data_IF_202153157770
#
_entry.id   IF_202153157770
#
_cell.length_a   1.000
_cell.length_b   1.000
_cell.length_c   1.000
_cell.angle_alpha   90.00
_cell.angle_beta   90.00
_cell.angle_gamma   90.00
#
_symmetry.space_group_name_H-M   'P 1'
#
loop_
_entity.id
_entity.type
_entity.pdbx_description
1 polymer ?
#
# COMPACT_ATOMS: atom_id res chain seq x y z
N UNK A 1 -21.00 73.60 -44.46
CA UNK A 1 -21.34 71.93 -44.16
C UNK A 1 -21.00 71.00 -43.39
N UNK A 2 -21.47 71.42 -42.01
CA UNK A 2 -20.86 71.53 -40.31
C UNK A 2 -22.21 70.71 -39.84
N UNK A 3 -22.54 69.92 -39.66
CA UNK A 3 -23.57 69.43 -38.89
C UNK A 3 -23.78 67.98 -39.44
N UNK A 4 -23.53 67.11 -39.18
CA UNK A 4 -23.12 65.55 -39.43
C UNK A 4 -22.45 64.74 -38.90
N UNK A 5 -21.43 65.35 -37.64
CA UNK A 5 -21.02 64.43 -36.94
C UNK A 5 -21.24 64.27 -35.49
N UNK A 6 -21.66 65.06 -34.78
CA UNK A 6 -22.50 65.24 -33.61
C UNK A 6 -23.97 64.21 -33.11
N UNK A 7 -24.31 63.48 -33.85
CA UNK A 7 -25.83 62.85 -33.15
C UNK A 7 -25.50 61.42 -33.62
N UNK A 8 -23.79 61.02 -34.25
CA UNK A 8 -23.70 59.22 -33.84
C UNK A 8 -23.22 59.19 -32.67
N UNK A 9 -22.87 60.19 -31.70
CA UNK A 9 -22.19 59.80 -30.56
C UNK A 9 -22.81 59.55 -29.51
N UNK A 10 -24.00 60.17 -29.59
CA UNK A 10 -24.86 60.86 -28.33
C UNK A 10 -25.81 59.32 -27.74
N UNK A 11 -26.08 58.55 -29.56
CA UNK A 11 -27.18 57.26 -29.44
C UNK A 11 -26.40 56.08 -28.94
N UNK A 12 -24.78 56.17 -28.71
CA UNK A 12 -24.48 54.57 -28.63
C UNK A 12 -23.64 54.76 -26.89
N UNK A 13 -24.21 55.60 -26.34
CA UNK A 13 -23.68 55.71 -24.64
C UNK A 13 -24.85 55.37 -23.19
N UNK A 14 -26.28 55.17 -23.90
CA UNK A 14 -27.25 54.80 -23.41
C UNK A 14 -27.74 53.24 -23.31
N UNK A 15 -26.52 52.27 -23.87
CA UNK A 15 -26.71 50.77 -23.18
C UNK A 15 -25.47 50.41 -22.27
N UNK A 16 -26.04 51.05 -21.16
CA UNK A 16 -25.51 50.49 -19.72
C UNK A 16 -25.96 49.02 -19.27
N UNK A 17 -25.29 48.41 -18.95
CA UNK A 17 -25.38 46.96 -18.95
C UNK A 17 -27.04 46.89 -18.27
N UNK A 18 -27.86 46.59 -18.41
CA UNK A 18 -28.73 46.02 -17.40
C UNK A 18 -28.93 44.52 -17.52
N UNK A 19 -27.47 44.31 -15.96
CA UNK A 19 -27.01 42.68 -15.30
C UNK A 19 -28.57 42.30 -15.50
N UNK A 20 -28.96 41.22 -16.35
CA UNK A 20 -29.78 40.11 -15.74
C UNK A 20 -29.96 40.23 -14.25
N UNK A 21 -31.10 39.90 -13.44
CA UNK A 21 -30.78 39.27 -12.24
C UNK A 21 -30.64 38.20 -12.67
N UNK A 22 -29.25 37.60 -12.01
CA UNK A 22 -28.89 36.04 -12.49
C UNK A 22 -29.18 35.97 -10.93
N UNK A 23 -30.94 34.57 -11.34
CA UNK A 23 -31.80 33.76 -10.77
C UNK A 23 -30.82 33.03 -9.55
N UNK A 24 -31.78 33.23 -8.31
CA UNK A 24 -30.46 32.23 -7.07
C UNK A 24 -30.07 30.86 -7.71
N UNK A 25 -31.13 30.03 -8.54
CA UNK A 25 -31.19 29.09 -9.27
C UNK A 25 -29.74 28.87 -10.04
N UNK A 26 -29.71 30.01 -10.84
CA UNK A 26 -28.10 30.21 -11.72
C UNK A 26 -26.72 30.47 -11.14
N UNK A 27 -27.22 30.33 -9.96
CA UNK A 27 -25.73 30.86 -8.97
C UNK A 27 -25.84 29.03 -8.19
N UNK A 28 -26.49 28.49 -7.60
CA UNK A 28 -27.01 27.13 -7.51
C UNK A 28 -26.22 26.26 -8.42
N UNK A 29 -26.89 26.52 -10.08
CA UNK A 29 -26.21 25.72 -11.24
C UNK A 29 -25.07 26.05 -11.22
N UNK A 30 -24.33 27.03 -10.92
CA UNK A 30 -22.67 27.04 -11.18
C UNK A 30 -21.65 26.68 -9.39
N UNK A 31 -22.63 26.55 -8.63
CA UNK A 31 -22.11 25.71 -7.17
C UNK A 31 -22.07 24.25 -7.63
N UNK A 32 -22.62 24.16 -8.51
CA UNK A 32 -22.51 22.34 -9.39
C UNK A 32 -21.50 21.77 -10.19
N UNK A 33 -20.55 22.24 -9.89
CA UNK A 33 -19.23 22.18 -10.98
C UNK A 33 -18.22 21.42 -9.67
N UNK A 34 -18.43 21.25 -8.81
CA UNK A 34 -18.00 20.59 -7.77
C UNK A 34 -17.58 19.53 -7.80
N UNK A 35 -16.40 19.31 -8.14
CA UNK A 35 -15.07 18.42 -8.43
C UNK A 35 -14.64 18.74 -7.09
N UNK A 36 -15.28 17.70 -6.21
CA UNK A 36 -14.14 17.77 -5.15
C UNK A 36 -12.54 17.17 -4.84
N UNK A 37 -12.08 18.75 -5.15
CA UNK A 37 -10.40 18.72 -5.08
C UNK A 37 -9.53 17.78 -4.45
N UNK A 38 -10.14 17.47 -3.41
CA UNK A 38 -9.67 16.78 -2.01
C UNK A 38 -10.21 15.82 -2.03
N UNK A 39 -9.38 14.99 -1.43
CA UNK A 39 -10.21 13.53 -0.64
C UNK A 39 -10.88 13.80 0.75
N UNK A 40 -10.76 14.91 1.60
CA UNK A 40 -11.17 15.47 2.87
C UNK A 40 -12.40 16.11 2.27
N UNK A 41 -12.45 17.24 1.14
CA UNK A 41 -13.99 17.21 0.49
C UNK A 41 -14.84 16.49 0.45
N UNK A 42 -14.14 15.40 -0.42
CA UNK A 42 -15.36 14.61 -0.83
C UNK A 42 -15.58 13.35 0.94
N UNK A 43 -14.94 13.59 1.57
CA UNK A 43 -15.31 12.88 2.80
C UNK A 43 -16.16 13.75 3.63
N UNK A 44 -16.26 14.90 3.85
CA UNK A 44 -17.38 16.00 4.64
C UNK A 44 -18.50 16.19 3.65
N UNK A 45 -18.34 16.20 1.96
CA UNK A 45 -19.94 16.09 1.33
C UNK A 45 -20.55 14.74 1.86
N UNK A 46 -19.63 13.25 1.80
CA UNK A 46 -20.47 12.22 2.18
C UNK A 46 -20.89 12.12 3.93
N UNK A 47 -20.31 12.54 4.67
CA UNK A 47 -20.73 12.87 5.62
C UNK A 47 -22.04 13.87 6.22
N UNK A 48 -22.35 14.56 5.21
CA UNK A 48 -23.07 15.60 5.14
C UNK A 48 -24.44 14.69 4.22
N UNK A 49 -24.44 13.66 3.91
CA UNK A 49 -25.37 13.03 3.04
C UNK A 49 -26.66 12.48 4.51
N UNK A 50 -27.78 13.28 4.30
CA UNK A 50 -28.77 12.56 5.21
C UNK A 50 -29.36 11.25 5.16
N UNK A 51 -29.15 10.75 3.89
CA UNK A 51 -29.94 9.32 3.55
C UNK A 51 -28.84 8.87 2.88
N UNK A 52 -29.29 7.10 3.09
CA UNK A 52 -28.35 6.39 1.99
C UNK A 52 -28.45 6.15 0.53
N UNK A 53 -29.69 6.81 0.38
CA UNK A 53 -29.62 6.90 -1.23
C UNK A 53 -28.65 8.30 -1.71
N UNK A 54 -28.84 9.64 -0.75
CA UNK A 54 -28.15 10.51 -1.40
C UNK A 54 -26.19 10.10 -1.54
N UNK A 55 -26.04 9.80 -0.56
CA UNK A 55 -24.50 8.90 -0.21
C UNK A 55 -24.46 8.37 -1.51
N UNK A 56 -25.43 7.27 -1.96
CA UNK A 56 -25.02 6.58 -3.28
C UNK A 56 -24.78 7.00 -4.72
N UNK A 57 -25.88 8.37 -4.69
CA UNK A 57 -25.42 8.82 -5.74
C UNK A 57 -24.52 9.70 -5.76
N UNK A 58 -24.20 10.33 -4.87
CA UNK A 58 -22.94 11.58 -4.13
C UNK A 58 -22.01 10.25 -4.85
N UNK A 59 -21.58 9.41 -4.44
CA UNK A 59 -20.47 8.60 -4.81
C UNK A 59 -20.22 7.98 -6.07
N UNK A 60 -21.74 7.67 -7.04
CA UNK A 60 -22.06 6.94 -8.60
C UNK A 60 -21.15 8.39 -9.21
N UNK A 61 -22.29 9.53 -8.68
CA UNK A 61 -21.82 10.64 -9.58
C UNK A 61 -20.26 10.85 -9.59
N UNK A 62 -19.52 10.56 -8.80
CA UNK A 62 -18.01 10.92 -8.10
C UNK A 62 -17.03 9.96 -8.62
N UNK A 63 -17.45 8.73 -8.58
CA UNK A 63 -16.76 7.62 -9.33
C UNK A 63 -16.68 7.69 -11.02
N UNK A 64 -17.92 8.20 -11.41
CA UNK A 64 -17.76 8.75 -12.96
C UNK A 64 -17.18 9.92 -13.42
N UNK A 65 -16.89 11.15 -12.45
CA UNK A 65 -16.33 11.81 -12.97
C UNK A 65 -14.33 11.09 -12.59
N UNK A 66 -14.37 10.51 -11.77
CA UNK A 66 -12.81 9.85 -11.41
C UNK A 66 -12.25 9.18 -12.43
N UNK A 67 -13.51 8.11 -13.13
CA UNK A 67 -12.88 7.69 -14.21
C UNK A 67 -12.66 8.31 -15.25
N UNK A 68 -13.31 9.62 -15.18
CA UNK A 68 -12.93 10.41 -16.91
C UNK A 68 -11.77 10.96 -16.82
N UNK A 69 -11.44 11.54 -14.78
CA UNK A 69 -10.39 12.09 -14.76
C UNK A 69 -8.95 11.00 -15.21
N UNK A 70 -9.11 9.17 -14.46
CA UNK A 70 -8.46 8.62 -14.99
C UNK A 70 -7.66 8.35 -16.77
N UNK A 71 -8.70 8.35 -17.45
CA UNK A 71 -8.78 7.99 -18.74
C UNK A 71 -8.03 8.98 -19.11
N UNK A 72 -8.42 10.72 -19.04
CA UNK A 72 -7.68 11.64 -19.61
C UNK A 72 -6.17 12.16 -18.97
N UNK A 73 -5.67 11.20 -18.25
CA UNK A 73 -4.65 11.38 -17.23
C UNK A 73 -3.42 10.74 -18.19
N UNK A 74 -4.03 10.21 -19.04
CA UNK A 74 -2.68 8.31 -19.81
C UNK A 74 -2.20 9.61 -20.79
N UNK A 75 -2.42 10.84 -21.28
CA UNK A 75 -1.63 11.53 -22.44
C UNK A 75 -1.14 12.41 -22.57
N UNK A 76 -0.48 12.92 -21.07
CA UNK A 76 0.04 14.03 -20.68
C UNK A 76 1.07 14.17 -19.66
N UNK A 77 2.26 14.17 -20.00
CA UNK A 77 3.26 14.77 -18.59
C UNK A 77 3.04 16.11 -18.02
N UNK A 78 2.80 15.62 -16.45
CA UNK A 78 2.34 16.66 -16.34
C UNK A 78 1.44 16.47 -14.97
N UNK A 79 0.53 15.93 -15.17
CA UNK A 79 -1.24 15.52 -14.57
C UNK A 79 -0.73 14.80 -13.50
N UNK A 80 0.32 13.84 -13.04
CA UNK A 80 0.48 13.17 -11.92
C UNK A 80 -0.15 13.09 -10.42
N UNK A 81 -0.02 14.40 -10.28
CA UNK A 81 -1.13 14.65 -9.03
C UNK A 81 -2.41 14.95 -8.77
N UNK A 82 -2.60 14.74 -10.88
CA UNK A 82 -4.49 14.58 -10.42
C UNK A 82 -4.39 12.84 -10.75
N UNK A 83 -3.75 12.16 -11.20
CA UNK A 83 -3.67 10.42 -11.27
C UNK A 83 -3.59 10.21 -9.44
N UNK A 84 -2.65 10.69 -8.93
CA UNK A 84 -2.85 10.70 -7.20
C UNK A 84 -3.75 10.70 -6.77
N UNK A 85 -4.76 12.26 -6.69
CA UNK A 85 -6.00 12.47 -5.65
C UNK A 85 -6.68 11.97 -6.80
N UNK A 86 -6.76 11.37 -7.90
CA UNK A 86 -8.42 10.63 -8.25
C UNK A 86 -7.89 9.30 -8.03
N UNK A 87 -7.21 8.73 -7.62
CA UNK A 87 -6.98 7.33 -6.84
C UNK A 87 -7.09 7.06 -5.55
N UNK A 88 -6.55 8.20 -5.23
CA UNK A 88 -7.07 8.27 -3.56
C UNK A 88 -8.42 8.93 -3.30
N UNK A 89 -8.79 9.47 -3.93
CA UNK A 89 -10.63 9.57 -3.71
C UNK A 89 -11.54 8.19 -3.71
N UNK A 90 -10.57 7.76 -4.73
CA UNK A 90 -11.10 6.12 -5.19
C UNK A 90 -11.15 4.89 -4.46
N UNK A 91 -9.70 5.24 -3.87
CA UNK A 91 -9.78 4.42 -2.40
C UNK A 91 -10.64 4.19 -1.33
N UNK A 92 -11.12 5.94 -0.70
CA UNK A 92 -11.74 6.36 -0.21
C UNK A 92 -13.32 5.96 -0.36
N UNK A 93 -13.46 5.71 -1.39
CA UNK A 93 -14.71 5.57 -2.39
C UNK A 93 -14.81 3.84 -1.69
N UNK A 94 -13.77 3.36 -2.08
CA UNK A 94 -13.74 1.50 -2.40
C UNK A 94 -13.35 1.12 -0.43
N UNK A 95 -13.63 2.05 0.37
CA UNK A 95 -13.09 1.74 1.53
C UNK A 95 -14.64 1.93 2.63
N UNK A 96 -15.40 2.99 2.10
CA UNK A 96 -16.65 3.60 2.43
C UNK A 96 -17.58 2.12 1.81
N UNK A 97 -17.80 2.01 0.66
CA UNK A 97 -18.71 1.15 0.05
C UNK A 97 -18.36 -0.40 0.13
N UNK A 98 -17.31 -0.66 0.59
CA UNK A 98 -17.07 -2.15 0.70
C UNK A 98 -17.55 -2.99 1.71
N UNK A 99 -18.45 -2.16 2.97
CA UNK A 99 -19.52 -2.69 3.80
C UNK A 99 -20.70 -3.36 3.41
N UNK A 100 -21.55 -2.40 2.06
CA UNK A 100 -22.49 -2.14 1.73
C UNK A 100 -22.98 -2.46 0.51
N UNK A 101 -21.55 -3.60 -0.11
CA UNK A 101 -22.25 -4.19 -1.70
C UNK A 101 -22.13 -2.98 -2.33
N UNK A 102 -20.96 -2.26 -2.51
CA UNK A 102 -20.42 -1.60 -3.21
C UNK A 102 -20.25 -1.79 -4.80
N UNK A 103 -20.47 -0.40 -5.51
CA UNK A 103 -19.88 0.24 -6.18
C UNK A 103 -18.20 -0.74 -7.33
N UNK A 104 -18.39 -1.54 -8.22
CA UNK A 104 -17.34 -1.87 -8.41
C UNK A 104 -16.40 -0.88 -9.01
N UNK A 105 -15.09 -0.66 -8.07
CA UNK A 105 -13.98 0.70 -8.37
C UNK A 105 -12.32 -0.57 -9.38
N UNK A 106 -12.92 -1.55 -10.10
CA UNK A 106 -11.92 -2.50 -10.51
C UNK A 106 -11.17 -1.74 -11.83
N UNK A 107 -11.74 -0.38 -12.23
CA UNK A 107 -11.21 -0.09 -13.38
C UNK A 107 -9.86 0.97 -12.80
N UNK A 108 -9.60 1.18 -11.63
CA UNK A 108 -8.75 2.14 -11.00
C UNK A 108 -7.06 0.88 -10.83
N UNK A 109 -7.55 -0.12 -10.76
CA UNK A 109 -6.54 -0.96 -10.88
C UNK A 109 -5.29 -0.96 -11.56
N UNK A 110 -5.26 -0.64 -13.04
CA UNK A 110 -4.21 -0.31 -13.84
C UNK A 110 -3.58 1.16 -13.69
N UNK A 111 -4.57 1.99 -13.11
CA UNK A 111 -3.61 3.49 -12.56
C UNK A 111 -2.92 3.57 -11.19
N UNK A 112 -3.49 2.12 -10.11
CA UNK A 112 -2.45 1.78 -9.14
C UNK A 112 -1.21 1.49 -8.96
N UNK A 113 -1.14 -0.04 -10.95
CA UNK A 113 0.11 -0.14 -11.07
C UNK A 113 0.82 0.67 -11.50
N UNK A 114 0.22 1.51 -12.36
CA UNK A 114 1.34 2.71 -12.81
C UNK A 114 1.53 3.51 -11.85
N UNK A 115 1.31 3.96 -10.48
CA UNK A 115 1.38 4.85 -9.69
C UNK A 115 2.56 4.00 -8.78
N UNK A 116 2.19 2.95 -8.68
CA UNK A 116 3.58 1.44 -8.20
C UNK A 116 4.76 2.02 -8.79
N UNK A 117 5.01 2.05 -9.93
CA UNK A 117 5.60 2.39 -10.75
C UNK A 117 6.28 3.45 -10.89
N UNK A 118 5.71 4.51 -10.04
CA UNK A 118 6.23 5.45 -10.31
C UNK A 118 7.57 6.07 -9.48
N UNK A 119 8.43 6.96 -9.77
CA UNK A 119 9.56 7.34 -8.63
C UNK A 119 9.41 8.08 -7.84
N UNK A 120 8.56 8.34 -7.44
CA UNK A 120 8.05 9.40 -6.46
C UNK A 120 7.39 8.73 -5.30
N UNK A 121 8.13 8.73 -3.97
CA UNK A 121 7.55 8.09 -3.00
C UNK A 121 6.26 7.53 -2.65
N UNK A 122 5.25 8.93 -2.28
CA UNK A 122 3.97 9.44 -2.24
C UNK A 122 3.17 8.65 -2.93
N UNK A 123 3.74 8.45 -4.32
CA UNK A 123 2.80 7.48 -5.91
C UNK A 123 2.84 6.03 -5.31
N UNK A 124 4.18 5.59 -5.28
CA UNK A 124 4.66 4.54 -4.39
C UNK A 124 3.22 3.95 -3.62
N UNK A 125 3.77 4.72 -1.99
CA UNK A 125 2.86 4.82 -1.05
C UNK A 125 1.60 4.56 -1.76
N UNK A 126 0.67 5.08 -2.48
CA UNK A 126 -0.76 5.31 -2.43
C UNK A 126 -0.69 4.10 -3.86
N UNK A 127 0.25 3.45 -4.59
CA UNK A 127 0.15 2.89 -5.73
C UNK A 127 -0.21 0.87 -5.07
N UNK A 128 0.90 0.98 -4.02
CA UNK A 128 1.09 -0.36 -3.18
C UNK A 128 -0.60 -0.52 -2.57
N UNK A 129 -0.90 0.70 -1.78
CA UNK A 129 -1.89 0.62 -1.04
C UNK A 129 -3.13 0.30 -1.72
N UNK A 130 -3.31 1.16 -2.91
CA UNK A 130 -4.26 0.47 -3.74
C UNK A 130 -4.22 -0.63 -4.38
N UNK A 131 -3.40 -1.22 -5.11
CA UNK A 131 -3.30 -2.76 -5.28
C UNK A 131 -3.38 -3.73 -3.88
N UNK A 132 -3.53 -3.05 -2.72
CA UNK A 132 -3.52 -4.30 -1.56
C UNK A 132 -5.14 -4.18 -1.45
N UNK A 133 -6.08 -3.03 -1.72
CA UNK A 133 -7.49 -2.70 -2.08
C UNK A 133 -8.28 -3.31 -3.23
N UNK A 134 -7.35 -2.96 -4.42
CA UNK A 134 -8.25 -3.50 -5.50
C UNK A 134 -7.55 -4.25 -6.47
N UNK A 135 -6.86 -5.22 -5.75
CA UNK A 135 -6.34 -6.31 -6.55
C UNK A 135 -7.25 -7.43 -6.69
N UNK A 136 -7.86 -7.97 -8.35
CA UNK A 136 -8.95 -8.92 -8.41
C UNK A 136 -7.78 -10.30 -9.00
N UNK A 137 -8.32 -11.46 -9.01
CA UNK A 137 -7.85 -12.32 -9.59
C UNK A 137 -7.38 -12.57 -11.16
N UNK A 138 -7.55 -10.99 -11.54
CA UNK A 138 -6.97 -11.35 -13.23
C UNK A 138 -5.52 -11.54 -13.18
N UNK A 139 -5.44 -12.61 -14.29
CA UNK A 139 -3.78 -12.95 -14.32
C UNK A 139 -2.96 -12.04 -15.01
N UNK A 140 -3.69 -11.25 -15.98
CA UNK A 140 -2.94 -10.02 -16.23
C UNK A 140 -2.52 -8.96 -15.67
N UNK A 141 -3.50 -8.53 -14.29
CA UNK A 141 -3.08 -7.56 -13.56
C UNK A 141 -2.10 -8.24 -12.27
N UNK A 142 -2.20 -9.65 -11.95
CA UNK A 142 -1.12 -10.36 -11.12
C UNK A 142 -0.18 -10.58 -11.69
N UNK A 143 0.63 -10.46 -12.97
CA UNK A 143 1.71 -10.53 -13.74
C UNK A 143 2.23 -9.49 -13.62
N UNK A 144 1.67 -8.38 -14.08
CA UNK A 144 2.04 -6.81 -13.60
C UNK A 144 1.93 -6.16 -12.15
N UNK A 145 1.31 -6.93 -11.17
CA UNK A 145 1.75 -6.57 -9.79
C UNK A 145 3.42 -7.45 -9.57
N UNK A 146 3.48 -8.43 -10.00
CA UNK A 146 4.34 -9.33 -9.47
C UNK A 146 5.63 -8.87 -10.17
N UNK A 147 5.87 -8.22 -11.36
CA UNK A 147 6.90 -7.38 -11.93
C UNK A 147 7.33 -6.73 -11.09
N UNK A 148 6.45 -5.50 -10.47
CA UNK A 148 6.31 -4.09 -10.26
C UNK A 148 7.40 -4.43 -8.16
N UNK A 149 6.47 -5.50 -8.20
CA UNK A 149 6.94 -6.04 -6.63
C UNK A 149 8.36 -6.53 -6.48
N UNK A 150 8.94 -7.23 -8.05
CA UNK A 150 10.26 -7.80 -7.93
C UNK A 150 11.20 -6.67 -8.22
N UNK A 151 11.07 -5.38 -9.19
CA UNK A 151 11.32 -4.40 -8.85
C UNK A 151 11.41 -3.64 -7.79
N UNK A 152 10.65 -3.67 -7.06
CA UNK A 152 10.76 -2.60 -5.55
C UNK A 152 11.89 -3.31 -4.41
N UNK A 153 11.56 -4.82 -4.80
CA UNK A 153 12.34 -5.52 -3.80
C UNK A 153 13.54 -6.12 -4.22
N UNK A 154 14.11 -5.34 -6.13
CA UNK A 154 15.78 -5.56 -6.41
C UNK A 154 16.29 -4.17 -6.16
N UNK A 155 15.64 -3.15 -6.36
CA UNK A 155 15.94 -1.90 -6.33
C UNK A 155 16.72 -1.17 -4.76
N UNK A 156 17.63 -2.22 -4.12
CA UNK A 156 17.52 -1.94 -2.77
C UNK A 156 19.15 -2.57 -2.35
N UNK A 157 20.12 -3.32 -3.43
CA UNK A 157 21.43 -3.36 -3.13
C UNK A 157 22.05 -3.38 -4.32
N UNK A 158 23.03 -2.71 -3.66
CA UNK A 158 24.26 -2.20 -4.78
C UNK A 158 24.94 -3.34 -5.58
N UNK A 159 25.39 -3.85 -6.36
CA UNK A 159 26.35 -4.92 -6.65
C UNK A 159 27.20 -3.92 -7.58
N UNK A 160 27.06 -2.84 -7.15
CA UNK A 160 28.11 -1.99 -8.33
C UNK A 160 27.99 -0.65 -6.72
N UNK A 161 29.16 0.20 -6.22
CA UNK A 161 28.93 1.28 -5.57
C UNK A 161 28.97 2.48 -6.46
N UNK A 162 27.09 2.46 -6.87
CA UNK A 162 26.94 3.93 -7.47
C UNK A 162 26.22 4.85 -6.50
N UNK A 163 26.57 5.94 -6.90
CA UNK A 163 26.44 7.15 -5.97
C UNK A 163 24.78 8.00 -6.45
N UNK A 164 23.94 6.97 -5.72
CA UNK A 164 22.65 7.83 -5.90
C UNK A 164 21.98 6.97 -4.92
N UNK A 165 21.99 7.79 -3.45
CA UNK A 165 21.88 7.98 -2.25
C UNK A 165 20.68 8.74 -2.09
N UNK A 166 19.78 7.73 -2.42
CA UNK A 166 18.01 8.01 -1.83
C UNK A 166 17.71 6.86 -0.84
N UNK A 167 17.90 7.20 0.37
CA UNK A 167 17.62 6.07 1.86
C UNK A 167 15.77 5.93 1.58
N UNK A 168 15.54 6.01 0.43
CA UNK A 168 13.70 6.15 -0.26
C UNK A 168 14.08 4.21 -0.53
N UNK A 169 14.86 4.07 -0.86
CA UNK A 169 15.09 2.30 -0.83
C UNK A 169 14.74 1.45 -0.25
N UNK A 170 14.72 1.62 1.26
CA UNK A 170 14.55 0.67 2.15
C UNK A 170 12.78 0.81 2.61
N UNK A 171 12.65 1.89 2.32
CA UNK A 171 10.97 2.10 2.29
C UNK A 171 10.55 1.64 1.71
N UNK A 172 10.55 1.54 0.27
CA UNK A 172 10.13 0.68 -1.13
C UNK A 172 10.19 -0.38 -0.77
N UNK A 173 10.94 -0.95 -0.80
CA UNK A 173 11.01 -2.31 -0.39
C UNK A 173 10.65 -2.94 0.72
N UNK A 174 10.48 -1.95 1.91
CA UNK A 174 9.76 -1.97 3.20
C UNK A 174 7.97 -1.90 2.90
N UNK A 175 7.79 -1.01 2.36
CA UNK A 175 6.55 -1.12 1.35
C UNK A 175 5.86 -2.05 0.54
N UNK A 176 6.44 -2.62 -0.62
CA UNK A 176 6.26 -3.92 -1.30
C UNK A 176 6.17 -5.02 -0.06
N UNK A 177 7.10 -5.36 0.93
CA UNK A 177 7.21 -6.45 1.79
C UNK A 177 5.60 -6.45 2.38
N UNK A 178 5.24 -5.56 3.00
CA UNK A 178 4.00 -5.07 3.74
C UNK A 178 2.79 -5.22 2.82
N UNK A 179 2.66 -4.54 1.69
CA UNK A 179 1.79 -4.88 0.44
C UNK A 179 1.40 -6.47 0.35
N UNK A 180 3.11 -7.25 0.35
CA UNK A 180 3.07 -8.69 -0.25
C UNK A 180 2.51 -9.59 1.03
N UNK A 181 2.70 -9.15 2.00
CA UNK A 181 2.10 -10.34 3.24
C UNK A 181 0.31 -10.19 3.26
N UNK A 182 -0.15 -9.11 2.86
CA UNK A 182 -1.57 -9.11 2.65
C UNK A 182 -1.92 -10.03 1.38
N UNK A 183 -1.28 -9.82 0.04
CA UNK A 183 -1.33 -10.39 -1.55
C UNK A 183 -1.08 -11.31 -1.92
N UNK A 184 -0.08 -11.77 -1.02
CA UNK A 184 0.92 -13.02 -1.80
C UNK A 184 -0.12 -14.01 -2.17
N UNK A 185 -0.35 -14.42 -3.47
CA UNK A 185 -0.94 -15.84 -4.07
C UNK A 185 0.19 -16.71 -3.94
N UNK A 186 0.01 -18.13 -4.38
CA UNK A 186 0.63 -19.07 -4.59
C UNK A 186 1.70 -18.81 -5.91
N UNK A 187 1.51 -18.15 -6.93
CA UNK A 187 2.09 -18.26 -8.08
C UNK A 187 2.86 -17.08 -7.47
N UNK A 188 2.19 -15.58 -6.95
CA UNK A 188 3.71 -14.92 -6.81
C UNK A 188 4.78 -15.50 -5.82
N UNK A 189 4.31 -15.89 -4.87
CA UNK A 189 5.41 -16.39 -3.87
C UNK A 189 6.15 -17.81 -4.63
N UNK A 190 6.22 -18.42 -5.71
CA UNK A 190 6.81 -18.80 -6.44
C UNK A 190 8.44 -18.42 -6.99
N UNK A 191 7.66 -17.01 -7.90
CA UNK A 191 8.44 -16.11 -8.72
C UNK A 191 9.31 -15.44 -7.53
N UNK A 192 8.62 -15.04 -6.87
CA UNK A 192 9.14 -13.64 -5.47
C UNK A 192 9.60 -14.70 -4.54
N UNK A 193 9.85 -16.05 -4.75
CA UNK A 193 10.71 -16.48 -3.47
C UNK A 193 12.40 -16.31 -2.66
N UNK A 194 12.58 -16.37 -4.11
CA UNK A 194 14.24 -16.13 -4.42
C UNK A 194 14.63 -14.53 -3.61
N UNK A 195 13.44 -13.75 -3.99
CA UNK A 195 14.15 -12.19 -3.78
C UNK A 195 13.87 -12.29 -2.02
N UNK A 196 12.56 -12.78 -1.43
CA UNK A 196 11.97 -12.23 -0.12
C UNK A 196 13.07 -13.64 0.85
N UNK A 197 13.63 -14.64 0.13
CA UNK A 197 14.61 -15.32 0.78
C UNK A 197 16.56 -14.83 0.87
N UNK A 198 16.32 -13.57 -0.32
CA UNK A 198 17.99 -12.66 0.04
C UNK A 198 17.61 -11.72 0.67
N UNK A 199 16.22 -11.24 1.14
CA UNK A 199 16.43 -10.14 1.82
C UNK A 199 16.03 -10.71 3.10
N UNK A 200 16.50 -12.04 3.77
CA UNK A 200 16.37 -12.13 5.36
C UNK A 200 17.77 -12.41 5.35
N UNK A 201 18.78 -11.97 4.75
CA UNK A 201 20.37 -11.23 4.59
C UNK A 201 20.67 -10.28 4.88
N UNK A 202 19.89 -9.16 4.74
CA UNK A 202 19.62 -7.63 4.63
C UNK A 202 20.30 -7.12 6.22
N UNK A 203 21.11 -6.46 6.72
CA UNK A 203 21.28 -6.33 7.74
C UNK A 203 21.00 -4.96 8.02
N UNK A 204 19.35 -4.99 7.98
CA UNK A 204 18.19 -3.94 8.58
C UNK A 204 17.16 -4.14 9.28
N UNK A 205 17.04 -4.43 10.41
CA UNK A 205 15.94 -4.35 11.56
C UNK A 205 14.49 -4.20 11.09
N UNK A 206 14.70 -3.44 10.25
CA UNK A 206 13.64 -2.60 9.23
C UNK A 206 12.69 -3.38 8.37
N UNK A 207 13.63 -4.02 7.41
CA UNK A 207 13.37 -4.74 6.26
C UNK A 207 13.14 -6.67 6.96
N UNK A 208 14.12 -6.61 7.64
CA UNK A 208 14.06 -7.96 8.29
C UNK A 208 12.98 -8.62 8.98
N UNK A 209 12.87 -8.01 9.79
CA UNK A 209 11.17 -8.12 10.71
C UNK A 209 9.58 -8.24 9.06
N UNK A 210 10.12 -7.27 8.30
CA UNK A 210 9.05 -7.35 7.23
C UNK A 210 9.30 -8.62 6.13
N UNK A 211 10.39 -8.77 6.18
CA UNK A 211 10.65 -9.74 4.86
C UNK A 211 10.38 -11.13 5.44
N UNK A 212 10.89 -11.56 7.17
CA UNK A 212 10.45 -12.44 8.26
C UNK A 212 8.62 -12.97 7.88
N UNK A 213 8.33 -11.65 8.20
CA UNK A 213 6.82 -11.92 8.11
C UNK A 213 6.20 -12.10 6.32
N UNK A 214 6.80 -11.59 5.69
CA UNK A 214 6.45 -11.99 4.20
C UNK A 214 6.92 -13.51 3.60
N UNK A 215 7.88 -13.90 4.32
CA UNK A 215 8.30 -15.41 4.30
C UNK A 215 7.56 -16.40 5.00
N UNK A 216 6.98 -15.62 6.31
CA UNK A 216 5.54 -16.52 6.88
C UNK A 216 4.65 -17.10 6.57
N UNK A 217 4.19 -15.49 5.55
CA UNK A 217 3.10 -15.59 4.36
C UNK A 217 3.32 -16.56 3.16
N UNK A 218 4.36 -16.24 2.89
CA UNK A 218 4.97 -17.45 1.43
C UNK A 218 4.77 -18.92 2.45
N UNK A 219 5.16 -19.45 2.92
CA UNK A 219 4.64 -20.69 3.66
C UNK A 219 3.06 -20.88 3.88
N UNK A 220 2.81 -20.02 4.38
CA UNK A 220 1.53 -19.99 4.71
C UNK A 220 0.52 -20.09 3.36
N UNK A 221 1.00 -19.52 2.37
CA UNK A 221 0.22 -19.46 1.27
C UNK A 221 0.47 -20.63 0.24
N UNK A 222 2.07 -21.27 0.38
CA UNK A 222 2.21 -22.66 -0.45
C UNK A 222 1.96 -23.59 -0.10
N UNK A 223 1.80 -25.30 -0.87
CA UNK A 223 1.58 -26.28 -0.04
C UNK A 223 2.70 -26.73 0.61
N UNK A 224 2.57 -27.96 1.38
CA UNK A 224 4.08 -28.29 2.04
C UNK A 224 4.37 -29.38 0.99
N UNK A 225 3.54 -30.00 -0.37
CA UNK A 225 4.52 -30.45 -1.10
C UNK A 225 5.74 -29.72 -2.23
N UNK A 226 4.91 -28.45 -2.76
CA UNK A 226 6.23 -27.63 -3.08
C UNK A 226 7.16 -26.66 -2.01
N UNK A 227 7.00 -27.08 -0.72
CA UNK A 227 8.25 -26.34 -0.26
C UNK A 227 8.61 -27.39 0.58
N UNK A 228 8.85 -28.64 0.16
CA UNK A 228 9.67 -29.27 0.01
C UNK A 228 10.51 -30.10 -1.10
N UNK A 229 10.07 -30.19 -2.08
CA UNK A 229 10.72 -30.18 -3.79
C UNK A 229 11.61 -29.23 -3.70
N UNK A 230 11.39 -28.37 -3.19
CA UNK A 230 12.44 -27.14 -4.03
C UNK A 230 13.37 -26.75 -2.56
N UNK A 231 13.42 -27.61 -1.43
CA UNK A 231 14.70 -27.49 -0.36
C UNK A 231 14.23 -26.18 0.09
N UNK A 232 13.08 -25.12 0.27
CA UNK A 232 12.56 -24.04 0.96
C UNK A 232 12.58 -24.13 1.96
N UNK A 233 12.43 -25.24 2.97
CA UNK A 233 12.12 -25.40 4.15
C UNK A 233 13.79 -25.15 5.08
N UNK A 234 14.72 -25.99 4.28
CA UNK A 234 16.35 -25.75 5.08
C UNK A 234 16.82 -24.29 4.57
N UNK A 235 16.50 -23.96 3.18
CA UNK A 235 17.48 -22.77 3.30
C UNK A 235 16.32 -21.65 4.04
N UNK A 236 15.07 -21.23 4.39
CA UNK A 236 14.54 -20.63 5.45
C UNK A 236 15.56 -20.73 6.97
N UNK A 237 15.05 -22.15 7.44
CA UNK A 237 15.48 -22.56 8.20
C UNK A 237 17.06 -21.77 9.01
N UNK A 238 18.15 -22.27 7.56
CA UNK A 238 19.49 -21.46 7.73
C UNK A 238 19.43 -20.30 8.19
N UNK A 239 18.94 -19.87 7.24
CA UNK A 239 18.70 -17.68 7.28
C UNK A 239 17.87 -17.19 8.55
N UNK A 240 17.22 -18.17 9.02
CA UNK A 240 16.11 -17.58 10.14
C UNK A 240 17.30 -17.80 11.61
N UNK A 241 17.69 -19.19 11.54
CA UNK A 241 18.38 -18.84 12.81
C UNK A 241 19.39 -17.91 13.21
N UNK A 242 19.60 -17.33 12.32
CA UNK A 242 20.42 -16.08 13.32
C UNK A 242 20.02 -15.01 13.63
N UNK A 243 18.60 -14.67 13.08
CA UNK A 243 17.71 -13.65 13.74
C UNK A 243 17.57 -14.06 15.02
N UNK A 244 17.57 -15.26 15.30
CA UNK A 244 17.08 -15.21 16.72
C UNK A 244 18.46 -14.92 18.01
N UNK A 245 19.00 -14.09 17.55
CA UNK A 245 20.02 -13.74 18.35
C UNK A 245 20.43 -12.09 18.05
N UNK A 246 18.93 -11.49 16.93
CA UNK A 246 18.87 -10.08 17.06
C UNK A 246 18.68 -9.51 18.24
N UNK A 247 19.11 -8.12 18.07
CA UNK A 247 19.09 -7.16 19.15
C UNK A 247 17.61 -6.64 19.07
N UNK A 248 16.86 -6.11 17.75
CA UNK A 248 15.53 -5.78 17.86
C UNK A 248 14.50 -7.22 18.14
N UNK A 249 13.88 -6.38 19.30
CA UNK A 249 12.86 -7.28 19.77
C UNK A 249 11.86 -7.83 18.22
N UNK A 250 11.91 -6.27 17.51
CA UNK A 250 10.32 -6.98 16.55
C UNK A 250 11.23 -8.21 15.31
N UNK A 251 12.36 -7.80 15.31
CA UNK A 251 12.93 -9.26 14.17
C UNK A 251 12.90 -10.45 14.91
N UNK A 252 13.05 -10.36 16.38
CA UNK A 252 12.97 -11.35 17.51
C UNK A 252 12.03 -12.05 17.21
N UNK A 253 10.48 -11.38 17.27
CA UNK A 253 9.08 -11.53 17.23
C UNK A 253 8.54 -12.18 15.94
N UNK A 254 9.37 -11.66 14.98
CA UNK A 254 8.92 -12.33 13.83
C UNK A 254 9.26 -13.18 13.08
N UNK A 255 10.93 -13.82 13.60
CA UNK A 255 11.48 -15.01 13.62
C UNK A 255 10.86 -16.29 14.68
N UNK A 256 10.40 -16.09 15.79
CA UNK A 256 10.02 -16.64 16.68
C UNK A 256 8.60 -17.34 15.93
N UNK A 257 7.59 -16.14 15.54
CA UNK A 257 6.34 -16.53 14.81
C UNK A 257 7.05 -17.51 13.25
N UNK A 258 7.59 -16.72 12.52
CA UNK A 258 8.61 -18.20 11.09
C UNK A 258 8.31 -19.31 11.82
N UNK A 259 9.66 -19.29 12.86
CA UNK A 259 9.99 -21.10 13.51
C UNK A 259 8.72 -21.69 14.31
N UNK A 260 7.72 -21.39 14.83
CA UNK A 260 6.30 -21.42 15.18
C UNK A 260 5.59 -22.06 14.08
N UNK A 261 5.78 -21.38 12.91
CA UNK A 261 4.99 -21.87 11.83
C UNK A 261 5.50 -23.02 11.22
N UNK A 262 6.41 -23.00 10.88
CA UNK A 262 7.76 -24.63 10.89
C UNK A 262 7.59 -25.37 11.42
N UNK A 263 7.49 -25.23 12.46
CA UNK A 263 7.39 -26.44 13.40
C UNK A 263 6.12 -26.99 13.58
N UNK A 264 5.04 -26.09 12.94
CA UNK A 264 3.42 -26.64 13.09
C UNK A 264 3.58 -27.25 11.74
N UNK A 265 3.80 -27.13 10.98
CA UNK A 265 3.92 -27.58 9.18
C UNK A 265 4.67 -28.58 9.62
N UNK A 266 6.52 -28.91 10.33
CA UNK A 266 6.83 -29.76 9.63
C UNK A 266 7.04 -30.74 10.71
N UNK A 267 5.65 -31.09 11.60
CA UNK A 267 5.51 -32.51 12.25
C UNK A 267 5.76 -33.76 11.59
N UNK A 268 6.67 -34.53 12.47
CA UNK A 268 6.67 -35.57 12.15
C UNK A 268 8.16 -35.88 10.45
N UNK A 269 8.84 -34.73 10.83
CA UNK A 269 9.48 -34.95 9.09
C UNK A 269 10.86 -34.49 9.94
N UNK A 270 11.93 -34.81 9.56
CA UNK A 270 13.70 -34.20 9.88
C UNK A 270 13.97 -32.58 10.54
N UNK A 271 12.86 -32.09 9.74
CA UNK A 271 13.24 -30.72 10.09
C UNK A 271 13.03 -30.33 11.11
N UNK A 272 11.73 -30.83 11.98
CA UNK A 272 11.62 -30.64 13.08
C UNK A 272 12.47 -31.39 14.15
N UNK A 273 13.13 -32.09 14.06
CA UNK A 273 14.33 -32.56 14.95
C UNK A 273 15.50 -30.79 14.55
N UNK A 274 15.88 -30.66 13.85
CA UNK A 274 17.02 -29.75 13.56
C UNK A 274 16.13 -28.25 14.53
N UNK A 275 14.82 -28.02 14.35
CA UNK A 275 13.46 -27.07 15.17
C UNK A 275 13.96 -27.15 16.60
N UNK A 276 13.89 -28.40 17.08
CA UNK A 276 13.97 -28.76 18.28
C UNK A 276 15.20 -28.28 18.96
N UNK A 277 16.18 -28.09 18.03
CA UNK A 277 17.81 -27.95 18.37
C UNK A 277 17.32 -26.41 18.94
N UNK A 278 17.24 -25.73 18.59
CA UNK A 278 16.30 -24.13 18.79
C UNK A 278 16.06 -23.96 19.78
N UNK A 279 15.80 -24.94 20.79
CA UNK A 279 14.48 -24.86 21.98
C UNK A 279 15.69 -23.85 23.06
N UNK A 280 16.99 -24.74 23.12
CA UNK A 280 17.93 -23.74 24.24
C UNK A 280 18.38 -22.21 23.97
N UNK A 281 18.07 -21.95 23.01
CA UNK A 281 18.21 -20.66 21.79
C UNK A 281 17.00 -19.51 22.52
N UNK A 282 15.78 -20.45 22.36
CA UNK A 282 14.66 -19.45 22.88
C UNK A 282 14.43 -19.59 23.88
N UNK A 283 14.79 -20.63 25.20
CA UNK A 283 14.70 -20.24 26.36
C UNK A 283 16.40 -19.26 26.84
N UNK A 284 17.00 -19.20 26.23
CA UNK A 284 17.84 -17.88 26.55
C UNK A 284 17.66 -16.64 26.02
N UNK A 285 16.71 -16.39 25.30
CA UNK A 285 15.96 -15.14 24.84
C UNK A 285 15.17 -14.72 26.01
N UNK A 286 14.24 -15.82 26.18
CA UNK A 286 13.44 -15.68 27.46
C UNK A 286 13.80 -15.16 28.35
N UNK A 287 14.60 -16.14 28.91
CA UNK A 287 15.24 -15.43 30.57
C UNK A 287 16.17 -14.45 30.32
N UNK A 288 16.45 -13.75 29.10
CA UNK A 288 17.25 -12.30 29.22
C UNK A 288 16.18 -11.33 29.58
N UNK A 289 14.61 -11.66 28.68
CA UNK A 289 13.55 -10.69 28.97
C UNK A 289 13.40 -10.42 30.11
N UNK A 290 13.21 -11.67 31.02
CA UNK A 290 12.65 -12.14 32.56
C UNK A 290 13.56 -11.48 33.38
N UNK A 291 14.83 -11.28 33.20
CA UNK A 291 16.15 -11.06 34.11
C UNK A 291 17.03 -10.30 34.00
N UNK A 292 16.46 -9.41 32.68
CA UNK A 292 17.45 -8.06 32.37
C UNK A 292 16.89 -7.18 32.78
N UNK A 293 17.96 -6.41 32.81
CA UNK A 293 17.53 -4.75 32.80
C UNK A 293 16.90 -3.69 31.99
N UNK A 294 15.80 -3.45 32.37
CA UNK A 294 14.72 -2.42 31.96
C UNK A 294 14.88 -2.46 30.05
N UNK A 295 14.52 -2.69 29.25
CA UNK A 295 14.21 -2.03 28.13
C UNK A 295 13.17 -0.91 27.90
N UNK A 296 13.26 0.35 28.12
CA UNK A 296 12.52 1.41 28.18
C UNK A 296 11.69 1.57 26.85
N UNK A 297 11.94 0.67 26.14
CA UNK A 297 11.16 0.79 24.98
C UNK A 297 10.35 -0.07 24.20
N UNK A 298 10.53 -1.13 24.98
CA UNK A 298 9.48 -2.18 25.16
C UNK A 298 9.29 -2.46 26.93
N UNK A 299 9.40 -1.66 27.47
CA UNK A 299 8.33 -1.94 28.86
C UNK A 299 7.21 -1.60 28.49
N UNK A 300 6.43 -2.72 29.55
CA UNK A 300 4.27 -2.56 28.62
C UNK A 300 4.14 -2.69 30.10
N UNK A 301 3.66 -2.00 31.25
CA UNK A 301 3.26 -1.82 32.12
C UNK A 301 4.35 -2.55 33.18
N UNK A 302 5.56 -2.55 33.58
CA UNK A 302 6.71 -2.92 34.17
C UNK A 302 7.04 -4.52 33.77
N UNK A 303 6.46 -4.38 32.63
CA UNK A 303 6.33 -6.49 31.39
C UNK A 303 7.44 -5.59 30.41
N UNK A 304 8.93 -6.56 30.81
CA UNK A 304 9.95 -6.49 29.33
C UNK A 304 9.23 -7.16 28.12
N UNK A 305 8.62 -6.86 27.26
CA UNK A 305 8.09 -7.24 26.09
C UNK A 305 7.33 -8.27 26.00
N UNK A 306 6.05 -7.99 26.58
CA UNK A 306 5.04 -9.43 26.87
C UNK A 306 4.59 -10.04 25.38
N UNK A 307 4.66 -8.71 24.42
CA UNK A 307 4.23 -9.13 22.84
C UNK A 307 5.10 -10.80 22.71
N UNK A 308 6.74 -10.61 23.09
CA UNK A 308 7.75 -12.16 22.60
C UNK A 308 8.04 -13.14 23.64
N UNK A 309 7.36 -12.79 24.97
CA UNK A 309 7.43 -13.30 26.11
C UNK A 309 6.07 -14.88 25.72
N UNK A 310 5.48 -14.17 25.21
CA UNK A 310 3.88 -15.39 24.38
C UNK A 310 4.62 -16.20 23.45
N UNK A 311 5.33 -15.33 23.06
CA UNK A 311 5.78 -16.42 21.75
C UNK A 311 6.81 -17.13 22.11
#
# INVERSE_FOLDING_TARGET
MSSSSAESILSRSLSLGRKKPVTRAAMMAKTDSNSYKSVKSLIRAIRNCKTAAEERDLISREAAEIRMALQNTSISRGKEKKRYRALAKLLCIQLLTAAHGGISVAFGQLDALKLMASPNFADKRLGHLGISLLLDSSQETLVLATNSFKSDLSGGMPSLPTLSSNGCSMYVTGLALTSLASLLTSGMAQELSTELLRLLNVPNAYILKKAVLAVLKMIRTLSDASLRQDGLYEMILERTRPLLSDRNHGVLLSSCALISELALRSVGTPIFLELKKLAPLLVRVLSSLLFSSSFPEYDVGGTTDPFLQVF
#
